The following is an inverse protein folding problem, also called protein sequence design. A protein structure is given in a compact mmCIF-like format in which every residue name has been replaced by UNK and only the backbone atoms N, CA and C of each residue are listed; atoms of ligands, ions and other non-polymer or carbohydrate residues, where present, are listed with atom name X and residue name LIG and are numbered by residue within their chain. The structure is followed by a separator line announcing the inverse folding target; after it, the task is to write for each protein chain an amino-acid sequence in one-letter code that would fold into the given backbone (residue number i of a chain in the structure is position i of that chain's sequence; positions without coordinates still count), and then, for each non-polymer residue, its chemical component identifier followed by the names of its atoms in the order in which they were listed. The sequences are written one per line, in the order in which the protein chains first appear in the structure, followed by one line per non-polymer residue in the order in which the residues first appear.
data_IF_829568656407
#
_entry.id   IF_829568656407
#
_cell.length_a   1.000
_cell.length_b   1.000
_cell.length_c   1.000
_cell.angle_alpha   90.00
_cell.angle_beta   90.00
_cell.angle_gamma   90.00
#
_symmetry.space_group_name_H-M   'P 1'
#
loop_
_entity.id
_entity.type
_entity.pdbx_description
1 polymer ?
#
# COMPACT_ATOMS: atom_id res chain seq x y z
N UNK A 1 21.96 6.89 10.36
CA UNK A 1 21.34 8.33 10.06
C UNK A 1 20.23 6.80 9.63
N UNK A 2 19.38 6.73 10.14
CA UNK A 2 18.05 5.95 9.52
C UNK A 2 17.19 6.70 8.91
N UNK A 3 16.36 6.67 7.77
CA UNK A 3 15.01 7.32 7.72
C UNK A 3 14.09 6.89 8.35
N UNK A 4 13.09 8.21 8.83
CA UNK A 4 12.14 8.42 9.80
C UNK A 4 11.11 7.31 9.90
N UNK A 5 11.01 6.98 8.55
CA UNK A 5 9.94 6.15 8.25
C UNK A 5 10.24 4.40 8.99
N UNK A 6 11.22 4.01 8.99
CA UNK A 6 11.92 3.02 9.27
C UNK A 6 12.35 2.63 10.95
N UNK A 7 12.18 3.87 11.49
CA UNK A 7 12.29 4.38 12.73
C UNK A 7 10.89 4.35 13.35
N UNK A 8 9.74 4.69 12.53
CA UNK A 8 8.03 4.24 13.13
C UNK A 8 7.82 2.70 12.76
N UNK A 9 9.11 1.76 12.41
CA UNK A 9 8.34 0.49 12.35
C UNK A 9 7.45 0.28 10.85
N UNK A 10 7.68 0.77 9.56
CA UNK A 10 7.09 0.67 8.24
C UNK A 10 8.21 -0.14 7.83
N UNK A 11 7.60 -1.19 7.07
CA UNK A 11 8.37 -2.37 6.52
C UNK A 11 8.34 -0.89 5.13
N UNK A 12 9.39 -1.49 4.06
CA UNK A 12 9.64 -0.33 2.69
C UNK A 12 8.64 -0.88 1.79
N UNK A 13 7.78 -2.21 1.93
CA UNK A 13 6.95 -2.70 1.13
C UNK A 13 5.24 -1.86 1.52
N UNK A 14 5.11 -1.87 2.95
CA UNK A 14 4.17 -0.43 3.41
C UNK A 14 4.39 1.05 3.35
N UNK A 15 5.29 1.54 3.44
CA UNK A 15 5.99 2.72 2.85
C UNK A 15 5.72 2.82 1.28
N UNK A 16 6.14 2.25 0.19
CA UNK A 16 5.99 2.15 -0.96
C UNK A 16 4.46 2.06 -1.05
N UNK A 17 3.30 1.29 -1.00
CA UNK A 17 2.16 1.29 -1.05
C UNK A 17 1.55 2.75 -0.60
N UNK A 18 1.94 3.21 0.43
CA UNK A 18 1.26 4.79 0.73
C UNK A 18 2.03 5.67 -0.14
N UNK A 19 3.39 6.02 -0.56
CA UNK A 19 3.88 6.57 -1.38
C UNK A 19 2.80 6.35 -2.82
N UNK A 20 2.64 5.27 -3.20
CA UNK A 20 1.76 5.03 -4.72
C UNK A 20 0.46 5.73 -4.57
N UNK A 21 -0.26 5.57 -3.28
CA UNK A 21 -1.40 5.29 -2.85
C UNK A 21 -1.83 7.45 -3.52
N UNK A 22 -0.98 8.14 -2.40
CA UNK A 22 -0.46 9.57 -2.70
C UNK A 22 -0.53 9.94 -4.03
N UNK A 23 0.53 9.54 -4.68
CA UNK A 23 0.34 10.05 -6.15
C UNK A 23 -0.22 9.20 -7.07
N UNK A 24 -1.45 8.72 -6.48
CA UNK A 24 -2.52 7.94 -7.69
C UNK A 24 -3.52 9.01 -7.01
N UNK A 25 -3.77 9.99 -5.73
CA UNK A 25 -4.55 10.46 -5.35
C UNK A 25 -4.24 12.24 -6.01
N UNK A 26 -3.19 12.27 -6.34
CA UNK A 26 -3.06 13.68 -6.96
C UNK A 26 -2.99 13.40 -8.42
N UNK A 27 -2.75 12.49 -9.10
CA UNK A 27 -3.66 11.93 -10.47
C UNK A 27 -4.44 13.46 -11.23
N UNK A 28 -4.55 13.46 -12.65
CA UNK A 28 -6.00 14.64 -13.02
C UNK A 28 -6.53 13.45 -13.01
N UNK A 29 -8.21 13.84 -12.88
CA UNK A 29 -9.18 12.73 -12.90
C UNK A 29 -9.26 11.76 -14.72
N UNK A 30 -8.82 12.00 -15.95
CA UNK A 30 -8.36 11.41 -16.56
C UNK A 30 -7.65 10.10 -16.12
N UNK A 31 -6.96 10.14 -16.05
CA UNK A 31 -5.99 9.42 -15.38
C UNK A 31 -5.57 8.61 -14.06
N UNK A 32 -6.43 9.35 -13.08
CA UNK A 32 -7.14 8.83 -11.52
C UNK A 32 -7.75 7.89 -11.39
N UNK A 33 -9.40 7.34 -11.97
CA UNK A 33 -9.79 6.31 -12.65
C UNK A 33 -8.85 4.90 -12.40
N UNK A 34 -8.56 4.71 -13.14
CA UNK A 34 -7.72 3.31 -14.23
C UNK A 34 -6.79 3.24 -12.67
N UNK A 35 -5.90 4.33 -12.60
CA UNK A 35 -4.89 4.10 -11.26
C UNK A 35 -5.42 3.85 -9.91
N UNK A 36 -6.26 4.06 -9.49
CA UNK A 36 -7.38 3.66 -8.47
C UNK A 36 -7.50 2.21 -8.51
N UNK A 37 -7.86 1.96 -9.71
CA UNK A 37 -8.27 0.22 -10.00
C UNK A 37 -7.77 -0.62 -9.61
N UNK A 38 -6.21 -0.13 -10.02
CA UNK A 38 -4.84 -0.99 -9.92
C UNK A 38 -4.83 -1.17 -8.19
N UNK A 39 -5.13 -0.22 -7.48
CA UNK A 39 -4.48 0.18 -6.11
C UNK A 39 -5.57 -1.42 -5.28
N UNK A 40 -6.81 -1.06 -5.55
CA UNK A 40 -7.63 -2.73 -5.63
C UNK A 40 -7.04 -3.55 -4.69
N UNK A 41 -7.39 -4.07 -3.44
CA UNK A 41 -6.48 -5.62 -3.11
C UNK A 41 -7.62 -6.68 -3.57
N UNK A 42 -7.24 -7.43 -4.44
CA UNK A 42 -7.87 -8.63 -4.61
C UNK A 42 -7.31 -9.92 -3.73
N UNK A 43 -6.69 -10.01 -3.57
CA UNK A 43 -5.99 -10.78 -2.18
C UNK A 43 -6.50 -11.03 -1.05
N UNK A 44 -7.29 -11.82 -0.17
CA UNK A 44 -7.33 -12.19 0.94
C UNK A 44 -6.71 -13.52 1.49
N UNK A 45 -6.17 -12.77 2.65
CA UNK A 45 -5.20 -13.84 3.07
C UNK A 45 -5.78 -14.48 4.30
N UNK A 46 -6.11 -15.97 4.00
CA UNK A 46 -6.52 -16.75 5.50
C UNK A 46 -5.14 -17.00 6.12
N UNK A 47 -5.46 -17.42 7.35
CA UNK A 47 -4.48 -17.52 8.69
C UNK A 47 -5.41 -18.74 9.04
N UNK A 48 -4.89 -20.21 8.60
CA UNK A 48 -5.46 -21.22 9.21
C UNK A 48 -5.24 -20.72 10.86
N UNK A 49 -6.63 -21.28 11.53
CA UNK A 49 -6.19 -21.90 13.15
C UNK A 49 -5.83 -23.10 13.21
N UNK A 50 -4.41 -22.34 14.07
CA UNK A 50 -3.05 -23.49 14.42
C UNK A 50 -3.96 -24.47 15.66
N UNK A 51 -4.72 -25.62 15.37
CA UNK A 51 -4.88 -26.32 16.20
C UNK A 51 -3.33 -26.51 17.52
N UNK A 52 -3.22 -26.30 18.32
CA UNK A 52 -2.56 -26.33 19.31
C UNK A 52 -2.03 -27.94 19.86
#
# INVERSE_FOLDING_TARGET
MVAYWRQAGLSYIRFSAICASAVRAALKPQFKVEAMKVAESSVKVYVPKAIA
#
